data_IF_888745270600
#
_entry.id   IF_888745270600
#
_cell.length_a   1.000
_cell.length_b   1.000
_cell.length_c   1.000
_cell.angle_alpha   90.00
_cell.angle_beta   90.00
_cell.angle_gamma   90.00
#
_symmetry.space_group_name_H-M   'P 1'
#
loop_
_entity.id
_entity.type
_entity.pdbx_description
1 polymer ?
#
# COMPACT_ATOMS: atom_id res chain seq x y z
N UNK A 1 33.28 11.95 -4.58
CA UNK A 1 31.79 12.21 -5.09
C UNK A 1 31.35 12.68 -6.29
N UNK A 2 31.93 12.51 -7.39
CA UNK A 2 31.69 13.14 -8.80
C UNK A 2 31.13 11.31 -9.13
N UNK A 3 31.89 10.41 -8.83
CA UNK A 3 31.34 8.83 -9.28
C UNK A 3 29.82 8.44 -8.56
N UNK A 4 29.87 8.75 -7.55
CA UNK A 4 28.70 8.56 -6.78
C UNK A 4 27.10 9.25 -7.29
N UNK A 5 27.21 10.54 -7.38
CA UNK A 5 26.59 11.25 -8.49
C UNK A 5 26.35 10.99 -10.11
N UNK A 6 26.97 10.28 -10.43
CA UNK A 6 27.44 9.62 -12.22
C UNK A 6 26.22 8.00 -12.01
N UNK A 7 26.74 7.66 -10.89
CA UNK A 7 25.97 6.17 -10.63
C UNK A 7 24.54 5.84 -10.13
N UNK A 8 24.45 6.72 -8.80
CA UNK A 8 23.18 7.57 -8.76
C UNK A 8 22.34 7.97 -10.21
N UNK A 9 22.77 8.81 -10.93
CA UNK A 9 22.34 8.89 -12.03
C UNK A 9 21.99 8.05 -12.99
N UNK A 10 23.09 6.83 -13.07
CA UNK A 10 22.57 5.81 -14.16
C UNK A 10 21.91 4.76 -13.59
N UNK A 11 21.65 4.70 -12.21
CA UNK A 11 20.86 4.17 -11.22
C UNK A 11 19.12 4.71 -11.70
N UNK A 12 19.10 5.75 -10.99
CA UNK A 12 18.01 6.93 -11.72
C UNK A 12 17.56 6.29 -13.23
N UNK A 13 18.55 6.91 -14.37
CA UNK A 13 18.49 6.55 -15.26
C UNK A 13 17.26 4.54 -15.74
N UNK A 14 18.18 4.11 -14.84
CA UNK A 14 17.91 2.27 -15.27
C UNK A 14 16.43 1.98 -15.02
N UNK A 15 15.97 2.56 -13.67
CA UNK A 15 14.70 2.71 -13.26
C UNK A 15 13.50 3.48 -14.26
N UNK A 16 14.45 4.79 -14.76
CA UNK A 16 13.25 5.36 -15.53
C UNK A 16 13.29 5.05 -16.72
N UNK A 17 14.15 3.81 -17.14
CA UNK A 17 13.86 3.06 -19.05
C UNK A 17 12.85 2.07 -18.94
N UNK A 18 11.60 2.66 -18.45
CA UNK A 18 10.54 1.70 -18.91
C UNK A 18 10.41 0.36 -18.45
N UNK A 19 10.86 -0.21 -17.48
CA UNK A 19 10.57 -1.46 -16.70
C UNK A 19 10.11 -1.15 -15.65
N UNK A 20 8.38 -1.58 -16.03
CA UNK A 20 7.66 -1.42 -14.78
C UNK A 20 7.80 -2.34 -13.44
N UNK A 21 8.54 -3.32 -13.29
CA UNK A 21 9.03 -3.85 -12.37
C UNK A 21 10.45 -3.61 -11.69
N UNK A 22 10.71 -3.48 -10.20
CA UNK A 22 11.70 -3.30 -9.87
C UNK A 22 11.98 -4.26 -8.35
N UNK A 23 13.12 -4.45 -8.27
CA UNK A 23 13.43 -5.08 -6.85
C UNK A 23 13.68 -4.32 -5.75
N UNK A 24 13.05 -5.00 -4.59
CA UNK A 24 13.39 -4.44 -3.25
C UNK A 24 14.71 -3.26 -2.88
N UNK A 25 15.33 -4.38 -3.66
CA UNK A 25 16.94 -3.88 -3.47
C UNK A 25 17.36 -2.89 -4.22
N UNK A 26 16.71 -2.19 -5.11
CA UNK A 26 17.19 -1.54 -5.78
C UNK A 26 16.40 -0.08 -4.81
N UNK A 27 15.46 -0.08 -4.80
CA UNK A 27 14.27 1.16 -3.96
C UNK A 27 15.32 2.16 -3.00
N UNK A 28 15.33 3.64 -3.63
CA UNK A 28 15.59 4.36 -2.20
C UNK A 28 14.48 5.12 -1.42
N UNK A 29 14.60 4.60 -0.49
CA UNK A 29 13.11 4.81 0.38
C UNK A 29 13.74 5.61 1.66
N UNK A 30 13.14 7.58 1.35
CA UNK A 30 13.23 8.49 2.17
C UNK A 30 12.09 8.87 3.04
N UNK A 31 10.69 8.06 2.34
CA UNK A 31 9.66 8.46 3.14
C UNK A 31 9.50 7.64 4.12
N UNK A 32 9.03 7.84 5.68
CA UNK A 32 8.77 6.97 6.26
C UNK A 32 7.39 7.02 7.00
N UNK A 33 6.33 6.39 6.96
CA UNK A 33 4.95 6.08 7.57
C UNK A 33 5.19 4.71 8.64
N UNK A 34 5.24 4.88 9.74
CA UNK A 34 5.17 4.44 10.98
C UNK A 34 4.22 4.38 11.71
N UNK A 35 4.01 3.57 12.52
CA UNK A 35 2.82 3.93 13.46
C UNK A 35 2.23 5.05 13.80
N UNK A 36 1.00 5.13 13.91
CA UNK A 36 0.78 6.83 14.61
C UNK A 36 -0.53 6.15 16.06
N UNK A 37 -0.01 5.00 16.54
CA UNK A 37 -1.33 4.93 17.70
C UNK A 37 -1.53 6.30 18.51
N UNK A 38 -0.75 7.29 18.70
CA UNK A 38 -1.77 8.48 19.35
C UNK A 38 -1.81 9.36 18.09
N UNK A 39 -2.15 9.16 16.98
CA UNK A 39 -2.77 10.40 16.06
C UNK A 39 -3.67 10.62 16.49
N UNK A 40 -4.54 11.86 16.28
CA UNK A 40 -5.73 12.91 16.16
C UNK A 40 -6.28 12.63 14.94
N UNK A 41 -7.75 12.25 14.60
CA UNK A 41 -8.58 12.43 13.36
C UNK A 41 -9.40 13.26 13.75
N UNK A 42 -9.92 13.96 13.11
CA UNK A 42 -10.72 14.76 12.80
C UNK A 42 -11.44 14.57 11.04
N UNK A 43 -13.18 14.60 11.18
CA UNK A 43 -13.40 14.38 10.21
C UNK A 43 -14.57 15.28 9.67
N UNK A 44 -14.47 15.71 8.23
CA UNK A 44 -15.42 16.43 7.52
C UNK A 44 -16.27 15.80 6.27
N UNK A 45 -17.31 15.63 6.70
CA UNK A 45 -18.41 14.83 5.35
C UNK A 45 -18.88 15.46 4.38
N UNK A 46 -19.08 15.29 2.99
CA UNK A 46 -20.06 15.68 2.15
C UNK A 46 -20.41 15.10 1.34
N UNK A 47 -21.88 14.85 1.70
CA UNK A 47 -22.95 14.08 1.21
C UNK A 47 -24.26 14.13 2.26
N UNK A 48 -25.20 13.78 1.14
CA UNK A 48 -26.66 14.01 2.43
C UNK A 48 -26.91 12.90 2.62
N UNK A 49 -27.92 12.34 3.72
CA UNK A 49 -28.36 11.33 4.70
C UNK A 49 -27.04 10.61 4.68
N UNK A 50 -25.90 10.83 5.33
CA UNK A 50 -24.34 9.91 5.36
C UNK A 50 -24.51 9.73 6.80
N UNK A 51 -24.66 9.02 7.40
CA UNK A 51 -24.47 8.70 8.83
C UNK A 51 -23.10 8.35 9.56
N UNK A 52 -22.62 8.99 10.47
CA UNK A 52 -21.53 8.66 10.73
C UNK A 52 -21.70 7.39 12.40
N UNK A 53 -21.77 6.29 11.82
CA UNK A 53 -22.99 4.70 12.14
C UNK A 53 -21.91 4.41 13.78
N UNK A 54 -20.47 4.61 13.44
CA UNK A 54 -20.62 4.34 15.04
C UNK A 54 -18.60 4.76 15.33
N UNK A 55 -18.02 4.77 16.51
CA UNK A 55 -16.50 4.69 16.62
C UNK A 55 -16.10 3.20 17.15
N UNK A 56 -15.75 2.53 17.08
CA UNK A 56 -14.91 1.26 17.59
C UNK A 56 -13.86 1.50 18.26
N UNK A 57 -14.14 1.66 19.37
CA UNK A 57 -12.48 1.36 19.92
C UNK A 57 -11.47 0.05 20.08
N UNK A 58 -10.45 0.14 19.25
CA UNK A 58 -9.85 -1.39 19.47
C UNK A 58 -8.65 -1.23 20.27
N UNK A 59 -8.03 -2.23 21.31
CA UNK A 59 -7.46 -2.09 22.34
C UNK A 59 -6.03 -3.55 22.14
N UNK A 60 -5.28 -2.94 22.25
CA UNK A 60 -4.04 -4.05 22.17
C UNK A 60 -3.92 -5.39 23.01
N UNK A 61 -4.90 -5.74 24.12
CA UNK A 61 -5.47 -6.37 25.08
C UNK A 61 -6.43 -7.61 24.37
N UNK A 62 -7.05 -7.39 23.27
CA UNK A 62 -7.78 -8.24 22.34
C UNK A 62 -6.72 -8.43 20.72
N UNK A 63 -6.70 -9.88 20.86
CA UNK A 63 -5.94 -10.37 19.39
C UNK A 63 -7.42 -9.75 18.60
N UNK A 64 -6.86 -8.64 17.71
CA UNK A 64 -8.28 -8.47 16.66
C UNK A 64 -7.98 -9.30 15.84
N UNK A 65 -8.85 -10.18 15.34
CA UNK A 65 -9.14 -10.78 14.23
C UNK A 65 -8.05 -10.79 13.03
N UNK A 66 -6.82 -11.40 12.48
CA UNK A 66 -6.36 -11.54 11.52
C UNK A 66 -5.07 -10.66 11.02
N UNK A 67 -4.78 -9.25 11.13
CA UNK A 67 -3.92 -8.35 10.75
C UNK A 67 -3.38 -7.23 11.52
N UNK A 68 -4.05 -6.61 12.33
CA UNK A 68 -3.56 -5.67 12.93
C UNK A 68 -3.00 -6.16 14.73
N UNK A 69 -1.53 -5.96 14.85
CA UNK A 69 -1.10 -6.20 16.31
C UNK A 69 -0.86 -4.73 16.81
N UNK A 70 -1.89 -4.67 17.76
CA UNK A 70 -1.40 -3.61 18.53
C UNK A 70 -1.25 -3.71 19.84
N UNK A 71 0.20 -3.01 19.93
CA UNK A 71 0.95 -3.02 21.08
C UNK A 71 -0.11 -2.84 22.09
N UNK A 72 0.16 -3.59 23.65
CA UNK A 72 -0.48 -3.53 25.33
C UNK A 72 -0.44 -2.12 25.31
N UNK A 73 -1.40 -1.68 25.86
CA UNK A 73 -1.67 -0.26 26.18
C UNK A 73 -1.59 0.59 25.37
N UNK A 74 -2.25 0.48 24.02
CA UNK A 74 -1.91 0.66 22.90
C UNK A 74 -3.74 1.27 22.30
N UNK A 75 -4.24 1.88 21.63
CA UNK A 75 -5.49 1.81 20.79
C UNK A 75 -5.84 2.49 19.58
N UNK A 76 -6.51 1.87 18.59
CA UNK A 76 -7.30 2.72 17.88
C UNK A 76 -8.73 2.94 17.74
N UNK A 77 -8.80 3.76 16.85
CA UNK A 77 -10.40 4.47 16.77
C UNK A 77 -10.89 3.83 15.19
N UNK A 78 -11.93 3.17 15.25
CA UNK A 78 -12.37 3.28 13.49
C UNK A 78 -13.18 3.58 13.75
N UNK A 79 -13.78 4.51 13.24
CA UNK A 79 -14.77 5.63 12.57
C UNK A 79 -15.50 5.42 11.06
N UNK A 80 -16.82 4.80 11.10
CA UNK A 80 -17.34 4.02 10.13
C UNK A 80 -18.41 5.71 9.58
N UNK A 81 -18.84 5.75 8.24
CA UNK A 81 -19.76 6.28 7.24
C UNK A 81 -19.96 5.33 6.56
N UNK A 82 -21.67 5.19 6.70
CA UNK A 82 -22.33 4.71 5.52
C UNK A 82 -23.41 5.57 4.88
N UNK A 83 -23.53 5.34 3.89
CA UNK A 83 -25.69 5.35 3.17
C UNK A 83 -26.39 4.05 3.59
N UNK A 84 -27.48 4.24 3.58
CA UNK A 84 -28.56 3.32 3.73
C UNK A 84 -28.81 2.98 1.71
N UNK A 85 -28.59 3.82 1.14
CA UNK A 85 -28.72 3.70 -0.24
C UNK A 85 -27.72 3.90 -1.26
N UNK A 86 -27.38 3.53 -2.36
CA UNK A 86 -26.18 3.55 -3.01
C UNK A 86 -25.89 4.67 -3.27
N UNK A 87 -24.69 5.62 -2.77
CA UNK A 87 -24.45 6.92 -3.11
C UNK A 87 -23.44 7.38 -3.38
N UNK A 88 -22.76 8.29 -3.59
CA UNK A 88 -21.53 9.13 -3.69
C UNK A 88 -21.46 9.92 -2.77
N UNK A 89 -20.24 10.04 -2.00
CA UNK A 89 -20.38 10.86 -0.77
C UNK A 89 -18.83 10.93 -0.65
N UNK A 90 -18.17 11.98 0.01
CA UNK A 90 -17.06 12.28 0.24
C UNK A 90 -16.19 12.59 1.97
N UNK A 91 -15.37 12.46 2.25
CA UNK A 91 -15.15 12.15 3.48
C UNK A 91 -13.49 12.84 3.64
N UNK A 92 -13.08 14.03 4.13
CA UNK A 92 -11.75 14.17 4.25
C UNK A 92 -11.59 14.23 5.82
N UNK A 93 -10.35 13.05 6.25
CA UNK A 93 -10.18 12.93 7.11
C UNK A 93 -8.75 13.59 7.23
N UNK A 94 -8.05 14.55 8.57
CA UNK A 94 -7.05 15.22 8.74
C UNK A 94 -6.72 14.42 10.78
N UNK A 95 -5.53 13.90 10.03
CA UNK A 95 -4.44 13.31 10.93
C UNK A 95 -3.29 14.16 11.35
N UNK A 96 -3.46 14.56 12.67
CA UNK A 96 -2.52 15.63 13.75
C UNK A 96 -1.92 14.62 14.63
N UNK A 97 -0.71 15.33 14.84
CA UNK A 97 -0.16 14.90 15.81
C UNK A 97 0.97 13.66 15.71
N UNK A 98 0.93 13.26 14.53
CA UNK A 98 1.85 12.35 13.82
C UNK A 98 3.67 12.86 14.01
N UNK A 99 4.16 11.76 15.22
CA UNK A 99 5.20 11.51 15.70
C UNK A 99 6.52 10.61 15.06
N UNK A 100 6.21 9.64 14.21
CA UNK A 100 7.10 8.37 13.78
C UNK A 100 7.10 8.88 12.41
N UNK A 101 6.41 9.74 11.49
CA UNK A 101 6.81 9.84 9.94
C UNK A 101 7.60 10.99 9.65
N UNK A 102 8.41 10.47 8.84
CA UNK A 102 8.91 11.65 8.03
C UNK A 102 9.08 11.40 6.86
N UNK A 103 10.10 12.26 5.79
CA UNK A 103 10.37 12.52 5.04
C UNK A 103 11.57 13.33 4.38
N UNK A 104 12.46 11.91 4.19
CA UNK A 104 14.01 13.04 4.02
C UNK A 104 15.05 13.39 5.30
N UNK A 105 14.20 12.45 6.47
CA UNK A 105 14.39 12.86 7.56
C UNK A 105 13.92 14.03 8.55
N UNK A 106 13.17 14.48 7.62
CA UNK A 106 12.61 15.85 7.88
C UNK A 106 11.00 15.27 8.45
N UNK A 107 10.41 15.77 10.09
CA UNK A 107 9.05 14.98 10.99
C UNK A 107 8.21 15.51 9.88
N UNK A 108 7.37 14.49 9.26
CA UNK A 108 5.73 15.17 8.91
C UNK A 108 4.56 15.13 10.45
N UNK A 109 3.55 16.07 10.46
CA UNK A 109 2.87 16.22 11.45
C UNK A 109 1.50 16.04 11.29
N UNK A 110 1.33 15.94 9.83
CA UNK A 110 -0.40 15.87 9.56
C UNK A 110 0.03 15.34 8.18
N UNK A 111 -1.09 14.35 8.52
CA UNK A 111 -1.76 13.92 6.45
C UNK A 111 -3.42 14.49 6.56
N UNK A 112 -3.50 14.49 5.09
CA UNK A 112 -4.93 15.07 4.78
C UNK A 112 -5.00 14.21 3.74
N UNK A 113 -6.20 13.09 4.67
CA UNK A 113 -6.75 11.92 2.72
C UNK A 113 -7.66 12.36 2.89
N UNK A 114 -8.44 12.66 1.46
CA UNK A 114 -9.90 12.90 0.97
C UNK A 114 -9.93 11.57 0.58
N UNK A 115 -10.97 11.18 0.96
CA UNK A 115 -12.22 9.86 0.11
C UNK A 115 -12.98 10.23 -0.50
N UNK A 116 -13.08 9.76 -1.82
CA UNK A 116 -14.64 9.84 -2.42
C UNK A 116 -15.29 8.11 -2.28
N UNK A 117 -16.14 8.01 -2.12
CA UNK A 117 -16.81 6.75 -1.91
C UNK A 117 -17.84 6.85 -3.21
N UNK A 118 -17.63 6.14 -3.86
CA UNK A 118 -18.15 5.66 -5.02
C UNK A 118 -19.12 4.14 -4.99
N UNK A 119 -20.47 4.02 -5.07
CA UNK A 119 -21.14 2.68 -4.90
C UNK A 119 -20.73 1.56 -6.45
N UNK A 120 -20.33 0.18 -5.58
CA UNK A 120 -19.73 0.03 -6.88
C UNK A 120 -21.31 -1.45 -7.31
N UNK A 121 -22.29 -1.15 -6.70
CA UNK A 121 -23.63 -1.75 -7.23
C UNK A 121 -24.70 -0.69 -6.59
N UNK A 122 -25.88 -0.41 -6.98
CA UNK A 122 -26.75 0.11 -7.17
C UNK A 122 -28.23 -0.40 -6.05
N UNK A 123 -27.90 -1.85 -5.43
CA UNK A 123 -29.00 -2.05 -4.91
C UNK A 123 -28.91 -2.33 -3.48
N UNK A 124 -27.60 -1.87 -2.85
CA UNK A 124 -27.38 -1.76 -1.12
C UNK A 124 -26.96 -0.63 -0.95
N UNK A 125 -26.90 -0.01 0.07
CA UNK A 125 -25.88 0.63 0.77
C UNK A 125 -24.09 0.77 0.28
N UNK A 126 -23.69 1.64 1.25
CA UNK A 126 -22.07 1.85 0.87
C UNK A 126 -21.14 2.51 2.31
N UNK A 127 -20.54 1.67 2.23
CA UNK A 127 -19.91 2.56 3.29
C UNK A 127 -18.46 2.44 3.40
N UNK A 128 -17.66 3.35 3.91
CA UNK A 128 -16.09 3.44 4.46
C UNK A 128 -16.08 3.41 6.49
N UNK A 129 -14.79 2.65 6.66
CA UNK A 129 -14.39 2.67 7.81
C UNK A 129 -13.10 3.52 7.49
N UNK A 130 -12.47 4.21 9.04
CA UNK A 130 -11.37 4.70 8.28
C UNK A 130 -10.52 4.68 10.21
N UNK A 131 -9.20 3.90 10.25
CA UNK A 131 -8.81 4.06 11.12
C UNK A 131 -7.42 5.16 11.87
N UNK A 132 -7.61 5.60 13.03
CA UNK A 132 -7.51 6.31 13.45
C UNK A 132 -5.78 6.67 13.31
N UNK A 133 -5.05 5.44 13.18
CA UNK A 133 -3.83 5.21 12.15
C UNK A 133 -3.45 5.29 10.99
N UNK A 134 -3.55 6.15 9.92
CA UNK A 134 -3.31 6.29 9.26
C UNK A 134 -2.32 5.26 7.87
N UNK A 135 -1.68 4.61 8.61
CA UNK A 135 -0.82 3.09 8.13
C UNK A 135 -1.93 2.03 8.57
N UNK A 136 -2.68 2.14 8.99
CA UNK A 136 -3.78 0.78 9.00
C UNK A 136 -5.16 1.31 8.24
N UNK A 137 -5.38 2.31 7.53
CA UNK A 137 -5.98 2.88 6.30
C UNK A 137 -7.25 2.81 6.61
N UNK A 138 -7.95 2.19 5.47
CA UNK A 138 -9.24 2.36 5.63
C UNK A 138 -9.91 0.94 5.16
N UNK A 139 -11.37 0.46 5.46
CA UNK A 139 -12.27 -0.18 4.68
C UNK A 139 -13.04 0.27 3.99
N UNK A 140 -13.67 -0.62 2.61
CA UNK A 140 -14.67 0.19 2.34
C UNK A 140 -15.73 -1.17 2.61
N UNK A 141 -17.35 -0.94 2.07
CA UNK A 141 -18.18 -2.13 1.65
C UNK A 141 -19.16 -1.39 0.55
N UNK A 142 -19.48 -2.34 -0.24
CA UNK A 142 -19.93 -1.55 -1.57
C UNK A 142 -19.50 -1.14 -2.68
N UNK A 143 -18.10 -0.70 -2.52
CA UNK A 143 -17.68 0.83 -3.28
C UNK A 143 -16.59 0.43 -3.90
N UNK A 144 -16.35 1.74 -4.53
CA UNK A 144 -14.73 1.91 -5.46
C UNK A 144 -14.01 2.95 -4.31
N UNK A 145 -13.57 3.32 -4.24
CA UNK A 145 -12.90 4.38 -3.20
C UNK A 145 -11.45 5.41 -3.94
N UNK A 146 -12.02 6.09 -4.36
CA UNK A 146 -10.67 7.46 -5.13
C UNK A 146 -10.27 8.08 -3.71
N UNK A 147 -8.90 8.32 -3.53
CA UNK A 147 -8.20 8.66 -2.62
C UNK A 147 -7.45 9.91 -2.87
N UNK A 148 -7.36 10.77 -2.24
CA UNK A 148 -5.88 11.68 -1.98
C UNK A 148 -5.14 12.02 -0.74
N UNK A 149 -4.16 12.06 -1.00
CA UNK A 149 -3.06 12.09 0.18
C UNK A 149 -2.60 13.61 0.09
N UNK A 150 -2.33 14.19 1.00
CA UNK A 150 -1.22 15.65 1.33
C UNK A 150 -0.80 15.41 2.66
N UNK A 151 0.46 15.30 2.63
CA UNK A 151 1.60 15.24 3.76
C UNK A 151 1.65 16.75 4.27
N UNK A 152 2.07 16.95 5.42
CA UNK A 152 2.48 18.43 6.03
C UNK A 152 3.61 18.47 7.29
N UNK A 153 4.95 19.29 6.36
CA UNK A 153 5.36 19.41 7.77
C UNK A 153 4.70 20.05 9.36
N UNK A 154 5.57 20.47 10.58
CA UNK A 154 5.28 21.20 11.66
C UNK A 154 5.27 22.51 10.67
N UNK A 155 5.79 23.27 10.36
CA UNK A 155 5.42 24.33 9.86
C UNK A 155 4.01 25.00 9.06
N UNK A 156 3.55 23.60 8.37
CA UNK A 156 2.60 24.04 7.87
C UNK A 156 2.48 23.60 6.23
N UNK A 157 3.73 23.84 5.79
CA UNK A 157 4.48 23.69 4.33
C UNK A 157 3.91 21.89 4.07
N UNK A 158 3.54 22.20 2.98
CA UNK A 158 3.18 20.46 2.46
C UNK A 158 4.52 19.66 2.12
N UNK A 159 4.68 18.51 2.00
CA UNK A 159 5.44 17.56 1.53
C UNK A 159 5.83 17.64 0.34
N UNK A 160 6.52 17.51 -0.28
CA UNK A 160 7.03 17.33 -1.86
C UNK A 160 8.50 16.55 -1.96
N UNK A 161 7.79 15.37 -2.29
CA UNK A 161 7.95 14.00 -2.77
C UNK A 161 9.50 14.61 -4.22
N UNK A 162 10.27 13.94 -3.95
CA UNK A 162 11.34 14.10 -5.29
C UNK A 162 11.71 12.98 -5.72
N UNK A 163 10.79 12.65 -7.10
CA UNK A 163 11.11 12.06 -8.04
C UNK A 163 12.22 10.81 -7.60
N UNK A 164 11.54 9.28 -7.35
CA UNK A 164 12.48 8.21 -7.36
C UNK A 164 13.01 7.87 -5.90
N UNK A 165 12.11 8.87 -4.70
CA UNK A 165 12.81 8.81 -3.63
C UNK A 165 11.90 8.49 -2.69
N UNK A 166 10.12 7.94 -2.67
CA UNK A 166 9.19 8.05 -1.75
C UNK A 166 8.68 7.24 -2.41
N UNK A 167 7.98 6.20 -1.64
CA UNK A 167 7.49 4.83 -2.65
C UNK A 167 6.32 4.40 -1.45
N UNK A 168 5.36 3.92 -1.96
CA UNK A 168 4.38 3.22 -1.22
C UNK A 168 3.85 1.53 -1.69
N UNK A 169 4.50 0.55 -0.37
CA UNK A 169 4.00 -0.66 -0.66
C UNK A 169 2.32 -0.99 -0.78
N UNK A 170 1.86 -1.47 -1.79
CA UNK A 170 0.08 -1.94 -1.92
C UNK A 170 0.57 -3.20 -1.78
N UNK A 171 0.15 -3.95 -0.62
CA UNK A 171 -0.12 -5.40 -0.21
C UNK A 171 -1.54 -5.39 -0.28
N UNK A 172 -1.30 -6.92 -0.09
CA UNK A 172 -2.91 -8.01 -0.03
C UNK A 172 -3.92 -7.84 -1.09
N UNK A 173 -3.16 -7.03 -2.20
CA UNK A 173 -3.80 -7.19 -3.79
C UNK A 173 -4.10 -8.74 -4.08
N UNK A 174 -4.99 -9.49 -3.38
CA UNK A 174 -5.86 -10.90 -3.31
C UNK A 174 -6.81 -10.94 -4.94
N UNK A 175 -6.23 -12.08 -5.55
CA UNK A 175 -6.74 -12.19 -6.56
C UNK A 175 -7.55 -13.91 -6.24
N UNK A 176 -8.81 -14.53 -6.67
CA UNK A 176 -9.72 -15.40 -5.91
C UNK A 176 -10.11 -16.26 -7.32
N UNK A 177 -10.02 -17.36 -6.94
CA UNK A 177 -10.88 -17.58 -7.79
C UNK A 177 -12.00 -19.01 -7.09
N UNK A 178 -12.62 -19.94 -7.77
CA UNK A 178 -13.71 -20.43 -7.74
C UNK A 178 -15.25 -19.93 -6.90
N UNK A 179 -15.97 -19.78 -8.43
CA UNK A 179 -17.18 -18.88 -8.31
C UNK A 179 -17.37 -17.29 -7.91
N UNK A 180 -16.12 -16.58 -7.29
CA UNK A 180 -16.24 -15.24 -7.29
C UNK A 180 -14.90 -14.75 -7.71
N UNK A 181 -14.79 -14.68 -9.20
CA UNK A 181 -13.62 -14.47 -10.24
C UNK A 181 -13.48 -12.95 -9.82
N UNK A 182 -12.98 -12.20 -8.93
CA UNK A 182 -12.58 -11.19 -8.68
C UNK A 182 -10.99 -11.09 -8.29
N UNK A 183 -10.82 -9.68 -7.97
CA UNK A 183 -9.06 -9.19 -8.09
C UNK A 183 -8.92 -7.84 -7.55
N UNK A 184 -8.57 -7.28 -6.43
CA UNK A 184 -8.34 -6.53 -5.50
C UNK A 184 -7.54 -5.29 -6.64
N UNK A 185 -7.74 -4.43 -6.92
CA UNK A 185 -6.55 -3.64 -7.18
C UNK A 185 -6.39 -2.07 -7.09
N UNK A 186 -5.28 -1.68 -7.31
CA UNK A 186 -5.18 -0.45 -7.33
C UNK A 186 -4.37 0.40 -8.45
N UNK A 187 -5.34 1.44 -8.89
CA UNK A 187 -5.13 2.79 -9.89
C UNK A 187 -4.47 3.53 -9.25
N UNK A 188 -3.56 3.91 -10.26
CA UNK A 188 -2.60 5.62 -9.24
C UNK A 188 -3.27 6.53 -11.20
N UNK A 189 -3.62 7.82 -10.04
CA UNK A 189 -4.37 8.40 -10.95
C UNK A 189 -3.63 10.09 -11.40
N UNK A 190 -2.76 10.28 -10.24
CA UNK A 190 -1.91 11.52 -10.17
C UNK A 190 -0.72 11.34 -9.34
N UNK A 191 0.25 12.15 -9.23
CA UNK A 191 1.06 12.03 -7.92
C UNK A 191 1.74 11.17 -7.91
N UNK A 192 2.14 10.21 -9.02
CA UNK A 192 3.03 9.05 -8.79
C UNK A 192 2.84 7.94 -10.42
N UNK A 193 3.36 6.56 -10.14
CA UNK A 193 3.70 6.32 -10.91
C UNK A 193 3.40 4.62 -10.43
N UNK A 194 2.85 3.54 -11.20
CA UNK A 194 2.75 2.30 -10.59
C UNK A 194 3.64 1.31 -10.99
N UNK A 195 4.24 0.70 -10.38
CA UNK A 195 5.98 -0.54 -10.14
C UNK A 195 5.02 -1.69 -9.62
N UNK A 196 5.29 -2.72 -10.33
CA UNK A 196 5.37 -3.85 -9.75
C UNK A 196 6.49 -4.43 -9.05
N UNK A 197 6.79 -5.38 -8.54
CA UNK A 197 7.32 -5.89 -7.68
C UNK A 197 8.09 -6.87 -7.65
N UNK A 198 9.47 -7.22 -8.13
CA UNK A 198 10.13 -8.60 -8.67
C UNK A 198 9.76 -9.53 -7.81
N UNK A 199 8.81 -10.82 -8.82
CA UNK A 199 8.83 -12.48 -8.02
C UNK A 199 7.50 -12.27 -7.53
N UNK A 200 6.63 -10.73 -7.07
CA UNK A 200 4.97 -10.45 -7.23
C UNK A 200 4.39 -11.09 -8.25
N UNK A 201 3.34 -11.83 -7.42
CA UNK A 201 1.84 -12.21 -8.64
C UNK A 201 0.86 -10.78 -9.16
N UNK A 202 1.24 -10.05 -8.60
CA UNK A 202 0.94 -8.29 -8.97
C UNK A 202 1.73 -8.06 -10.03
N UNK A 203 0.97 -7.55 -11.18
CA UNK A 203 2.05 -6.81 -12.58
C UNK A 203 0.97 -4.93 -12.89
N UNK A 204 2.05 -4.47 -13.65
CA UNK A 204 1.37 -3.30 -13.67
C UNK A 204 0.45 -3.36 -14.92
N UNK A 205 -0.65 -3.07 -15.41
CA UNK A 205 -1.85 -3.47 -16.11
C UNK A 205 -2.08 -1.56 -16.75
N UNK A 206 -2.63 -1.45 -18.35
CA UNK A 206 -2.78 -0.09 -18.32
C UNK A 206 -1.67 0.98 -18.25
N UNK A 207 -0.77 0.83 -18.01
CA UNK A 207 0.62 1.52 -17.72
C UNK A 207 -0.09 2.00 -15.73
N UNK A 208 -0.88 2.27 -15.15
CA UNK A 208 -1.25 2.65 -13.84
C UNK A 208 -1.88 1.62 -13.23
N UNK A 209 -2.34 0.01 -13.50
CA UNK A 209 -3.11 -0.26 -12.54
C UNK A 209 -2.41 -1.70 -11.71
N UNK A 210 -2.57 -1.80 -10.64
CA UNK A 210 -1.52 -2.59 -10.07
C UNK A 210 -2.95 -3.93 -9.74
N UNK A 211 -2.61 -5.04 -9.90
CA UNK A 211 -3.21 -6.35 -9.89
C UNK A 211 -2.63 -7.81 -10.44
N UNK A 212 -3.20 -8.63 -9.96
CA UNK A 212 -2.85 -10.00 -10.15
C UNK A 212 -3.57 -10.34 -11.02
N UNK A 213 -3.21 -10.82 -12.03
CA UNK A 213 -3.81 -12.08 -13.56
C UNK A 213 -4.20 -13.10 -13.25
N UNK A 214 -3.27 -13.83 -12.11
CA UNK A 214 -4.16 -14.79 -11.85
C UNK A 214 -4.13 -15.28 -10.14
N UNK A 215 -5.16 -16.37 -9.77
CA UNK A 215 -5.29 -16.37 -8.50
C UNK A 215 -3.74 -16.68 -7.93
N UNK A 216 -3.60 -15.65 -7.32
CA UNK A 216 -2.68 -15.96 -5.83
C UNK A 216 -3.30 -15.83 -4.51
N UNK A 217 -4.76 -16.13 -4.17
CA UNK A 217 -5.58 -16.18 -3.39
C UNK A 217 -5.88 -17.90 -3.39
N UNK A 218 -6.27 -18.53 -2.17
CA UNK A 218 -7.33 -19.33 -2.40
C UNK A 218 -8.11 -19.39 -1.18
N UNK A 219 -9.18 -19.97 -1.16
CA UNK A 219 -10.26 -19.77 -0.31
C UNK A 219 -10.20 -21.44 0.45
N UNK A 220 -9.84 -21.29 1.88
CA UNK A 220 -9.76 -22.44 2.65
C UNK A 220 -11.31 -23.11 2.86
N UNK A 221 -11.84 -22.38 2.50
CA UNK A 221 -13.61 -23.69 3.15
C UNK A 221 -14.13 -24.36 1.92
N UNK A 222 -13.58 -24.43 1.01
CA UNK A 222 -13.85 -24.94 -0.42
C UNK A 222 -13.37 -26.55 -0.75
N UNK A 223 -11.94 -26.67 0.10
CA UNK A 223 -11.48 -27.86 -0.45
C UNK A 223 -10.79 -28.55 0.98
N UNK A 224 -10.85 -27.49 2.42
CA UNK A 224 -9.79 -28.30 3.78
C UNK A 224 -8.49 -28.09 3.34
N UNK A 225 -7.58 -28.86 4.68
CA UNK A 225 -6.21 -28.35 4.29
C UNK A 225 -5.11 -29.13 3.20
N UNK A 226 -6.43 -30.12 2.69
CA UNK A 226 -6.13 -30.56 1.30
C UNK A 226 -6.54 -30.61 -0.23
N UNK A 227 -6.93 -29.19 -0.33
CA UNK A 227 -7.06 -28.63 -1.98
C UNK A 227 -6.00 -28.74 -2.50
N UNK A 228 -4.77 -28.97 -2.23
CA UNK A 228 -3.51 -28.53 -3.17
C UNK A 228 -3.11 -29.57 -4.19
N UNK A 229 -4.12 -30.04 -4.62
CA UNK A 229 -3.72 -30.98 -6.08
C UNK A 229 -5.05 -31.43 -7.05
N UNK A 230 -6.16 -30.93 -6.98
CA UNK A 230 -6.43 -31.46 -8.17
C UNK A 230 -7.69 -30.67 -9.09
N UNK A 231 -6.57 -30.01 -10.37
CA UNK A 231 -7.00 -29.90 -11.80
C UNK A 231 -7.23 -28.28 -12.24
N UNK A 232 -6.50 -27.56 -11.48
CA UNK A 232 -6.56 -25.97 -11.94
C UNK A 232 -5.25 -25.68 -12.81
N UNK A 233 -5.58 -26.14 -13.85
CA UNK A 233 -3.97 -24.97 -14.47
C UNK A 233 -3.94 -23.82 -14.40
N UNK A 234 -4.84 -23.03 -13.85
CA UNK A 234 -5.11 -21.71 -13.66
C UNK A 234 -4.03 -20.64 -12.68
N UNK A 235 -3.84 -21.49 -11.81
CA UNK A 235 -3.31 -20.54 -10.44
C UNK A 235 -1.51 -19.69 -11.04
N UNK A 236 -1.37 -19.06 -10.34
CA UNK A 236 0.12 -18.65 -10.05
C UNK A 236 1.35 -19.79 -10.32
N UNK A 237 2.82 -19.78 -10.87
CA UNK A 237 3.31 -21.28 -11.27
C UNK A 237 3.98 -21.21 -9.62
N UNK A 238 4.08 -20.30 -8.98
CA UNK A 238 4.53 -20.17 -7.63
C UNK A 238 3.65 -19.94 -6.25
N UNK A 239 1.98 -20.45 -6.50
CA UNK A 239 1.05 -20.58 -5.34
C UNK A 239 1.74 -20.60 -4.21
N UNK A 240 1.86 -22.26 -4.62
CA UNK A 240 2.25 -23.39 -3.20
C UNK A 240 2.92 -22.79 -2.92
N UNK A 241 4.52 -22.00 -3.00
CA UNK A 241 5.70 -21.32 -2.67
C UNK A 241 5.63 -20.50 -1.86
N UNK A 242 4.65 -19.45 -2.07
CA UNK A 242 3.84 -18.42 -1.00
C UNK A 242 2.88 -18.63 -0.47
N UNK A 243 2.50 -20.00 -0.12
CA UNK A 243 0.99 -19.97 0.60
C UNK A 243 0.99 -19.96 1.86
N UNK A 244 -0.46 -18.91 2.61
CA UNK A 244 -0.07 -17.77 3.60
C UNK A 244 0.67 -16.79 3.29
N UNK A 245 0.82 -15.83 2.47
CA UNK A 245 1.37 -14.72 1.83
C UNK A 245 0.61 -13.83 2.61
N UNK A 246 -0.32 -13.69 2.89
CA UNK A 246 -1.68 -12.43 3.15
C UNK A 246 -1.89 -12.97 4.54
N UNK A 247 -1.16 -12.00 5.46
CA UNK A 247 -0.47 -12.07 6.86
C UNK A 247 -0.15 -11.13 7.16
N UNK A 248 -0.41 -9.73 6.61
CA UNK A 248 0.44 -8.80 7.19
C UNK A 248 1.42 -8.34 7.05
N UNK A 249 2.11 -7.49 6.76
CA UNK A 249 3.74 -6.75 6.09
C UNK A 249 5.33 -7.49 7.13
N UNK A 250 4.74 -8.01 8.27
CA UNK A 250 5.85 -8.40 8.78
C UNK A 250 5.97 -10.36 8.02
N UNK A 251 4.71 -10.42 7.22
CA UNK A 251 5.26 -11.42 6.67
C UNK A 251 6.51 -11.17 5.46
N UNK A 252 7.46 -12.47 5.46
CA UNK A 252 8.56 -12.22 4.15
C UNK A 252 8.12 -12.87 3.30
N UNK A 253 6.84 -13.01 3.10
CA UNK A 253 6.26 -13.53 1.68
C UNK A 253 4.98 -12.87 0.97
N UNK A 254 4.89 -11.69 2.24
CA UNK A 254 3.81 -10.70 1.54
C UNK A 254 3.89 -9.73 0.15
N UNK A 255 5.09 -9.75 0.08
CA UNK A 255 5.79 -9.46 -1.63
C UNK A 255 5.04 -10.09 -2.48
N UNK A 256 4.47 -11.51 -2.24
CA UNK A 256 4.14 -11.62 -3.49
C UNK A 256 2.92 -11.61 -3.98
N UNK A 257 1.64 -11.19 -3.42
CA UNK A 257 0.88 -10.29 -3.51
C UNK A 257 0.89 -8.56 -3.70
N UNK A 258 2.11 -7.96 -3.58
CA UNK A 258 2.03 -6.86 -3.66
C UNK A 258 2.67 -6.20 -4.37
N UNK A 259 2.43 -4.83 -4.83
CA UNK A 259 3.09 -3.46 -5.83
C UNK A 259 3.46 -2.48 -5.24
N UNK A 260 3.98 -1.88 -5.57
CA UNK A 260 4.49 -0.62 -5.24
C UNK A 260 4.11 0.82 -6.32
N UNK A 261 3.96 2.07 -5.85
CA UNK A 261 3.65 2.90 -6.67
C UNK A 261 4.72 4.06 -5.89
N UNK A 262 5.58 4.58 -6.59
CA UNK A 262 6.36 5.42 -6.48
C UNK A 262 5.40 7.21 -6.34
N UNK A 263 5.73 7.79 -5.21
CA UNK A 263 5.30 8.89 -5.08
C UNK A 263 5.89 10.40 -5.58
N UNK A 264 5.55 11.17 -6.41
CA UNK A 264 5.90 12.31 -6.71
C UNK A 264 5.14 13.70 -6.83
N UNK A 265 5.62 15.08 -6.16
CA UNK A 265 4.98 16.06 -5.26
C UNK A 265 4.25 16.29 -4.59
N UNK A 266 3.26 16.80 -4.70
CA UNK A 266 2.84 17.42 -2.88
C UNK A 266 1.19 16.12 -2.94
N UNK A 267 0.64 15.96 -4.00
CA UNK A 267 -0.59 15.03 -3.59
C UNK A 267 -0.12 14.12 -4.84
N UNK A 268 -1.10 12.89 -4.08
CA UNK A 268 -1.05 12.34 -4.94
C UNK A 268 -2.40 11.16 -4.97
N UNK A 269 -3.13 10.69 -5.69
CA UNK A 269 -4.49 10.20 -6.03
C UNK A 269 -4.55 8.93 -6.80
N UNK A 270 -5.04 8.04 -6.04
CA UNK A 270 -5.32 6.45 -6.41
C UNK A 270 -6.88 6.09 -6.12
N UNK A 271 -7.23 4.93 -6.86
CA UNK A 271 -8.22 4.69 -6.73
C UNK A 271 -8.10 3.42 -5.91
N UNK A 272 -8.79 2.47 -4.96
CA UNK A 272 -8.82 1.00 -5.11
C UNK A 272 -10.16 0.71 -4.96
N UNK A 273 -10.22 -0.45 -5.56
CA UNK A 273 -11.51 -1.86 -5.18
C UNK A 273 -11.36 -2.95 -5.54
N UNK A 274 -12.16 -3.12 -5.64
CA UNK A 274 -12.40 -5.04 -6.26
C UNK A 274 -12.85 -4.76 -8.00
N UNK A 275 -11.97 -5.76 -8.92
CA UNK A 275 -12.24 -5.76 -10.48
C UNK A 275 -12.71 -7.73 -10.66
N UNK A 276 -12.95 -7.56 -12.11
CA UNK A 276 -13.08 -8.72 -12.14
C UNK A 276 -14.49 -8.85 -12.85
N UNK A 277 -15.21 -7.67 -13.75
CA UNK A 277 -16.38 -8.07 -14.25
C UNK A 277 -16.96 -9.10 -15.48
N UNK A 278 -15.81 -9.98 -15.94
CA UNK A 278 -15.53 -10.69 -17.25
C UNK A 278 -17.07 -12.38 -16.24
N UNK A 279 -17.20 -12.15 -15.42
CA UNK A 279 -17.98 -13.14 -15.45
C UNK A 279 -19.17 -13.08 -14.76
N UNK A 280 -19.67 -11.84 -14.36
CA UNK A 280 -20.66 -11.59 -13.80
C UNK A 280 -21.71 -10.68 -14.74
N UNK A 281 -22.56 -11.49 -15.00
CA UNK A 281 -23.46 -11.07 -16.32
C UNK A 281 -25.03 -10.40 -15.79
N UNK A 282 -25.20 -10.47 -14.50
CA UNK A 282 -25.89 -9.50 -13.33
C UNK A 282 -25.95 -8.61 -12.42
N UNK A 283 -26.57 -7.69 -11.95
CA UNK A 283 -26.01 -7.25 -10.56
C UNK A 283 -26.54 -8.21 -9.32
N UNK A 284 -27.22 -8.88 -9.55
CA UNK A 284 -27.90 -9.59 -8.64
C UNK A 284 -26.67 -10.53 -8.00
N UNK A 285 -26.41 -11.24 -8.71
CA UNK A 285 -25.27 -11.91 -8.57
C UNK A 285 -24.19 -11.25 -8.28
N UNK A 286 -23.61 -9.97 -8.19
CA UNK A 286 -22.73 -9.01 -7.54
C UNK A 286 -22.99 -8.85 -6.01
N UNK A 287 -24.21 -8.39 -5.74
CA UNK A 287 -24.77 -8.66 -4.59
C UNK A 287 -24.78 -9.69 -3.11
N UNK A 288 -24.68 -10.65 -3.43
CA UNK A 288 -24.80 -11.52 -2.88
C UNK A 288 -23.07 -12.05 -2.64
N UNK A 289 -22.11 -11.13 -3.34
CA UNK A 289 -20.26 -11.65 -3.17
C UNK A 289 -19.89 -11.19 -1.92
N UNK A 290 -18.85 -12.41 -1.05
CA UNK A 290 -17.98 -11.60 -0.57
C UNK A 290 -16.93 -10.26 -1.11
N UNK A 291 -16.65 -10.18 -2.46
CA UNK A 291 -16.18 -9.15 -2.97
C UNK A 291 -16.82 -7.52 -2.67
N UNK A 292 -17.60 -7.54 -1.87
CA UNK A 292 -18.18 -6.15 -1.25
C UNK A 292 -17.59 -5.58 -0.36
N UNK A 293 -16.25 -6.35 0.64
CA UNK A 293 -15.61 -5.53 1.39
C UNK A 293 -14.13 -5.73 1.15
N UNK A 294 -13.51 -4.48 1.14
CA UNK A 294 -11.87 -4.15 1.29
C UNK A 294 -11.46 -3.84 1.66
N UNK A 295 -10.45 -4.35 2.63
CA UNK A 295 -9.46 -3.34 3.59
C UNK A 295 -7.96 -3.22 2.92
N UNK A 296 -8.16 -1.53 2.43
CA UNK A 296 -6.59 -1.30 2.35
C UNK A 296 -5.61 -0.82 3.31
N UNK A 297 -4.62 -0.84 3.10
CA UNK A 297 -3.43 0.02 3.99
C UNK A 297 -2.44 0.27 3.08
N UNK A 298 -1.74 0.89 3.36
CA UNK A 298 -0.11 1.31 2.75
C UNK A 298 1.11 1.37 3.46
N UNK A 299 1.99 0.66 3.09
CA UNK A 299 3.16 0.62 4.04
C UNK A 299 4.73 1.03 3.15
N UNK A 300 5.72 1.81 4.10
CA UNK A 300 6.58 2.56 3.41
C UNK A 300 7.84 1.23 3.62
N UNK A 301 7.66 0.28 4.38
CA UNK A 301 8.17 -0.76 4.58
C UNK A 301 8.01 -1.63 3.20
N UNK A 302 8.90 -1.60 2.52
CA UNK A 302 8.91 -2.36 1.13
C UNK A 302 9.11 -3.44 1.48
N UNK A 303 8.46 -4.52 1.28
CA UNK A 303 8.73 -6.53 1.35
C UNK A 303 10.08 -6.92 0.97
N UNK A 304 10.90 -7.47 1.25
CA UNK A 304 11.82 -8.06 0.39
C UNK A 304 11.48 -9.36 -0.62
N UNK A 305 11.78 -8.90 -1.81
CA UNK A 305 11.91 -10.34 -2.66
C UNK A 305 12.77 -11.19 -2.55
N UNK A 306 12.50 -12.13 -3.55
CA UNK A 306 13.33 -13.42 -3.43
C UNK A 306 14.34 -13.00 -4.09
N UNK A 307 14.14 -12.74 -5.49
CA UNK A 307 14.92 -12.10 -6.61
C UNK A 307 15.48 -11.06 -6.31
N UNK A 308 16.73 -11.38 -5.76
CA UNK A 308 17.66 -10.16 -5.90
C UNK A 308 18.35 -10.13 -7.27
N UNK A 309 18.06 -8.95 -7.83
CA UNK A 309 18.82 -8.40 -8.89
C UNK A 309 20.71 -8.36 -8.19
N UNK A 310 21.38 -8.79 -8.71
CA UNK A 310 22.88 -8.73 -8.68
C UNK A 310 23.16 -7.25 -7.84
N UNK A 311 23.76 -7.50 -6.45
CA UNK A 311 23.88 -6.13 -6.00
C UNK A 311 24.86 -5.30 -6.43
N UNK A 312 25.23 -3.95 -6.94
CA UNK A 312 25.92 -3.26 -7.40
C UNK A 312 27.09 -3.60 -6.46
N UNK A 313 28.14 -4.06 -6.59
CA UNK A 313 29.49 -3.78 -5.74
C UNK A 313 30.18 -2.42 -6.33
N UNK A 314 29.93 -1.55 -6.25
CA UNK A 314 31.25 -0.27 -6.21
C UNK A 314 32.17 -0.47 -5.38
N UNK A 315 33.75 -1.06 -6.38
CA UNK A 315 34.88 -0.89 -5.95
C UNK A 315 35.53 0.79 -6.00
N UNK A 316 35.88 1.59 -4.97
CA UNK A 316 36.88 2.44 -4.94
C UNK A 316 38.01 2.38 -4.56
N UNK A 317 38.69 2.57 -6.14
CA UNK A 317 39.53 2.97 -6.20
C UNK A 317 40.38 3.82 -5.17
N UNK A 318 41.07 3.72 -4.02
CA UNK A 318 41.50 5.10 -3.27
C UNK A 318 42.95 4.54 -3.63
N UNK A 319 43.00 6.12 -4.73
CA UNK A 319 44.31 6.61 -4.65
C UNK A 319 45.06 7.45 -3.28
N UNK A 320 45.32 6.04 -2.70
CA UNK A 320 46.49 7.24 -1.65
C UNK A 320 47.70 8.28 -2.26
N UNK A 321 47.07 9.56 -1.88
CA UNK A 321 48.20 10.62 -2.16
C UNK A 321 48.76 10.99 -0.80
N UNK A 322 49.68 10.19 -0.24
CA UNK A 322 49.83 10.77 1.29
C UNK A 322 50.27 12.18 0.97
N UNK A 323 49.66 12.72 1.92
CA UNK A 323 50.26 14.30 2.18
C UNK A 323 51.30 14.00 2.93
N UNK A 324 52.66 14.07 2.51
CA UNK A 324 53.78 14.33 3.11
C UNK A 324 54.22 15.75 4.14
N UNK A 325 53.51 15.33 5.75
CA UNK A 325 53.61 15.99 6.75
C UNK A 325 54.70 15.44 7.77
N UNK A 326 56.26 15.59 7.62
CA UNK A 326 57.14 15.18 8.46
C UNK A 326 56.78 16.65 9.13
N UNK A 327 56.69 16.07 10.64
CA UNK A 327 57.14 16.55 12.23
C UNK A 327 57.82 15.64 13.02
N UNK A 328 58.94 15.57 12.73
CA UNK A 328 59.64 15.08 14.16
C UNK A 328 59.67 16.36 15.46
N UNK A 329 58.98 15.40 16.16
CA UNK A 329 59.39 15.80 17.58
C UNK A 329 59.68 14.96 18.49
N UNK A 330 61.18 14.58 18.88
CA UNK A 330 62.05 14.17 19.68
C UNK A 330 62.20 13.36 20.54
N UNK A 331 63.53 13.15 20.48
CA UNK A 331 64.09 12.33 21.64
C UNK A 331 65.50 13.25 21.82
#
# INVERSE_FOLDING_TARGET
MQQYKSDLQNYLNKINNNSSVVSSNEIIQNLTLANEWDAKVSYQVTGNNIKQSSQTIKTGDSTYSHVIDIPKGKQITVTSFSSDNPQTFKVTATFTGLKNSSYQGRKITKLVEVYTITPNTSARGNALAIYSDPTNGFSEFASKVNVSYEFYYEDGSKVNFEKGTAYLALGSLNNYQNGQDHYEYAKVISGGKALGLAGSSVSVHNGNVLYSTYPNTARESEYGADSHYNTNPQHSPNFDKYYGWDTGWVNSKAFYGSGLVSLEGSKYIFEVGVGGEKYFTTDELRNNLPANFLWYNMATVIPRTDIQKPKLKVKYKHTNVALGLELNLNS
#
